data_IF_921665735437
#
_entry.id   IF_921665735437
#
_cell.length_a   1.000
_cell.length_b   1.000
_cell.length_c   1.000
_cell.angle_alpha   90.00
_cell.angle_beta   90.00
_cell.angle_gamma   90.00
#
_symmetry.space_group_name_H-M   'P 1'
#
loop_
_entity.id
_entity.type
_entity.pdbx_description
1 polymer ?
#
# COMPACT_ATOMS: atom_id res chain seq x y z
N UNK A 1 24.27 -0.99 6.79
CA UNK A 1 23.60 -2.56 7.53
C UNK A 1 22.68 -1.92 8.59
N UNK A 2 21.28 -2.74 8.59
CA UNK A 2 20.73 -2.31 9.72
C UNK A 2 21.30 -2.57 10.98
N UNK A 3 22.17 -3.77 11.06
CA UNK A 3 22.65 -3.97 12.45
C UNK A 3 23.67 -2.79 12.93
N UNK A 4 24.55 -2.32 12.20
CA UNK A 4 25.22 -1.29 12.50
C UNK A 4 24.27 -0.01 12.75
N UNK A 5 23.49 0.24 12.61
CA UNK A 5 22.65 1.38 13.64
C UNK A 5 21.85 0.96 14.80
N UNK A 6 21.97 -0.34 14.87
CA UNK A 6 20.61 -0.64 16.47
C UNK A 6 19.47 -0.88 16.16
N UNK A 7 19.23 -1.70 14.65
CA UNK A 7 17.76 -2.12 14.50
C UNK A 7 17.78 -3.13 13.74
N UNK A 8 18.85 -4.34 14.92
CA UNK A 8 18.40 -5.60 13.96
C UNK A 8 17.24 -6.58 14.53
N UNK A 9 16.55 -5.80 16.04
CA UNK A 9 15.28 -6.07 16.43
C UNK A 9 13.81 -5.57 15.93
N UNK A 10 14.20 -5.13 15.02
CA UNK A 10 13.42 -3.90 14.97
C UNK A 10 12.09 -4.76 13.77
N UNK A 11 12.03 -5.99 13.20
CA UNK A 11 11.34 -6.18 12.48
C UNK A 11 11.83 -7.57 11.94
N UNK A 12 11.42 -8.76 11.32
CA UNK A 12 11.67 -10.20 11.10
C UNK A 12 11.35 -9.93 9.26
N UNK A 13 12.82 -10.15 8.71
CA UNK A 13 12.07 -10.33 7.17
C UNK A 13 11.98 -11.76 6.85
N UNK A 14 12.25 -12.67 6.90
CA UNK A 14 11.84 -13.91 6.63
C UNK A 14 9.65 -14.26 7.27
N UNK A 15 9.37 -14.60 6.11
CA UNK A 15 8.08 -14.93 6.12
C UNK A 15 7.27 -13.29 6.20
N UNK A 16 7.58 -12.65 6.16
CA UNK A 16 7.08 -10.87 5.86
C UNK A 16 6.03 -10.68 5.25
N UNK A 17 5.51 -11.03 3.85
CA UNK A 17 4.53 -11.29 2.86
C UNK A 17 3.43 -11.88 3.33
N UNK A 18 3.44 -13.41 4.33
CA UNK A 18 2.78 -14.13 4.48
C UNK A 18 2.13 -13.22 5.72
N UNK A 19 2.59 -13.05 6.77
CA UNK A 19 2.55 -12.45 7.40
C UNK A 19 1.54 -11.08 7.43
N UNK A 20 1.64 -10.44 6.49
CA UNK A 20 1.10 -9.33 5.53
C UNK A 20 -0.19 -9.64 5.25
N UNK A 21 -0.30 -10.92 4.42
CA UNK A 21 -1.65 -11.44 4.21
C UNK A 21 -2.59 -11.54 5.41
N UNK A 22 -2.13 -12.67 6.45
CA UNK A 22 -2.74 -13.11 7.21
C UNK A 22 -2.96 -11.81 8.45
N UNK A 23 -2.05 -10.80 8.37
CA UNK A 23 -2.76 -9.76 9.52
C UNK A 23 -4.01 -9.26 8.75
N UNK A 24 -3.91 -8.89 7.47
CA UNK A 24 -5.12 -8.09 6.92
C UNK A 24 -6.52 -9.17 7.01
N UNK A 25 -6.42 -10.10 6.32
CA UNK A 25 -7.51 -11.10 6.64
C UNK A 25 -7.86 -11.48 7.76
N UNK A 26 -6.99 -11.13 8.71
CA UNK A 26 -7.63 -11.27 10.42
C UNK A 26 -8.41 -10.23 10.39
N UNK A 27 -7.44 -9.21 10.23
CA UNK A 27 -8.45 -7.95 10.35
C UNK A 27 -9.69 -7.61 9.89
N UNK A 28 -9.72 -7.92 8.58
CA UNK A 28 -10.96 -7.98 7.51
C UNK A 28 -12.31 -9.32 8.35
N UNK A 29 -11.95 -10.25 9.33
CA UNK A 29 -12.56 -11.06 9.70
C UNK A 29 -12.78 -10.82 10.35
N UNK A 30 -12.01 -9.69 11.69
CA UNK A 30 -12.68 -9.40 12.55
C UNK A 30 -13.89 -8.49 13.13
N UNK A 31 -14.41 -8.16 12.10
CA UNK A 31 -15.88 -7.66 11.63
C UNK A 31 -15.50 -6.43 10.51
N UNK A 32 -17.01 -6.38 9.41
CA UNK A 32 -17.19 -5.64 8.35
C UNK A 32 -18.80 -5.51 8.68
N UNK A 33 -19.60 -4.44 7.88
CA UNK A 33 -20.69 -4.19 8.11
C UNK A 33 -21.35 -4.83 6.92
N UNK A 34 -20.62 -4.93 5.60
CA UNK A 34 -20.80 -5.79 4.38
C UNK A 34 -20.63 -6.94 4.02
N UNK A 35 -21.21 -7.68 3.33
CA UNK A 35 -19.82 -9.06 2.48
C UNK A 35 -19.64 -8.07 1.26
N UNK A 36 -18.53 -8.54 1.44
CA UNK A 36 -17.33 -8.08 -0.10
C UNK A 36 -16.69 -9.10 -0.76
N UNK A 37 -17.44 -9.76 -1.14
CA UNK A 37 -16.82 -11.55 -1.66
C UNK A 37 -15.64 -11.07 -2.88
N UNK A 38 -15.41 -10.13 -3.44
CA UNK A 38 -14.30 -9.48 -4.37
C UNK A 38 -12.77 -9.59 -3.27
N UNK A 39 -13.13 -8.65 -2.04
CA UNK A 39 -12.12 -8.77 -0.93
C UNK A 39 -11.52 -10.06 -0.75
N UNK A 40 -12.55 -11.05 -0.38
CA UNK A 40 -12.39 -12.10 -0.18
C UNK A 40 -11.67 -12.90 -1.21
N UNK A 41 -12.02 -12.95 -2.72
CA UNK A 41 -11.30 -13.28 -3.38
C UNK A 41 -10.16 -13.00 -4.07
N UNK A 42 -9.80 -11.87 -3.21
CA UNK A 42 -8.14 -10.98 -3.84
C UNK A 42 -7.52 -11.68 -2.25
N UNK A 43 -7.87 -12.23 -0.97
CA UNK A 43 -6.91 -12.23 -0.32
C UNK A 43 -6.60 -14.00 -0.68
N UNK A 44 -7.66 -14.77 -1.57
CA UNK A 44 -7.50 -16.17 -1.66
C UNK A 44 -6.45 -16.13 -2.95
N UNK A 45 -6.10 -14.87 -3.71
CA UNK A 45 -4.90 -14.75 -4.74
C UNK A 45 -3.78 -14.44 -4.11
N UNK A 46 -3.75 -13.44 -3.00
CA UNK A 46 -2.40 -13.13 -2.56
C UNK A 46 -2.10 -14.24 -1.46
N UNK A 47 -3.06 -14.32 -0.84
CA UNK A 47 -2.36 -16.42 -0.16
C UNK A 47 -1.71 -17.55 -0.85
N UNK A 48 -2.81 -17.67 -2.62
CA UNK A 48 -2.09 -18.47 -2.98
C UNK A 48 -0.44 -18.41 -4.06
N UNK A 49 -0.09 -17.11 -3.61
CA UNK A 49 0.97 -16.90 -4.63
C UNK A 49 1.63 -15.59 -4.06
N UNK A 50 2.13 -16.05 -2.35
CA UNK A 50 2.97 -15.13 -2.02
C UNK A 50 4.57 -15.11 -2.55
N UNK A 51 5.21 -13.77 -2.78
CA UNK A 51 6.56 -14.16 -3.12
C UNK A 51 7.49 -14.59 -2.18
N UNK A 52 8.17 -14.42 -2.91
CA UNK A 52 9.78 -14.65 -1.49
C UNK A 52 10.27 -13.12 -1.42
N UNK A 53 10.76 -13.28 -0.20
CA UNK A 53 11.38 -12.23 -0.17
C UNK A 53 12.91 -12.16 -0.83
N UNK A 54 13.09 -10.83 -1.45
CA UNK A 54 14.04 -10.73 -1.80
C UNK A 54 14.76 -9.50 -2.09
N UNK A 55 14.32 -8.37 -1.04
CA UNK A 55 14.51 -6.92 -0.83
C UNK A 55 14.39 -6.65 0.71
N UNK A 56 15.39 -7.35 1.90
CA UNK A 56 15.13 -6.75 2.66
C UNK A 56 15.81 -5.61 3.38
N UNK A 57 14.50 -4.91 4.38
CA UNK A 57 15.19 -3.71 4.99
C UNK A 57 14.38 -2.66 5.55
N UNK A 58 14.84 -1.44 5.52
CA UNK A 58 14.17 -1.40 6.71
C UNK A 58 12.49 -0.34 5.98
N UNK A 59 10.97 -0.76 6.04
CA UNK A 59 9.82 -0.43 5.59
C UNK A 59 9.45 0.99 6.17
N UNK A 60 8.71 1.84 5.55
CA UNK A 60 8.00 3.10 6.34
C UNK A 60 6.84 2.50 7.07
N UNK A 61 6.37 1.85 6.06
CA UNK A 61 4.44 1.30 6.06
C UNK A 61 3.80 2.34 5.33
N UNK A 62 3.75 3.10 5.42
CA UNK A 62 2.96 4.46 4.34
C UNK A 62 4.10 5.63 3.94
N UNK A 63 4.29 4.67 3.39
CA UNK A 63 5.22 5.79 2.44
C UNK A 63 4.71 6.54 0.92
N UNK A 64 4.45 7.80 1.09
CA UNK A 64 3.58 8.14 0.10
C UNK A 64 4.27 9.66 0.22
N UNK A 65 3.65 10.67 -0.92
CA UNK A 65 4.56 11.73 -1.30
C UNK A 65 4.15 13.00 -0.20
N UNK A 66 2.61 13.11 0.80
CA UNK A 66 2.38 13.77 1.54
C UNK A 66 3.30 13.49 3.12
N UNK A 67 4.24 12.40 3.45
CA UNK A 67 5.05 12.04 4.27
C UNK A 67 6.53 12.98 4.06
N UNK A 68 6.69 13.83 2.75
CA UNK A 68 7.78 13.97 2.52
C UNK A 68 7.89 15.65 2.99
N UNK A 69 9.00 15.99 3.54
CA UNK A 69 9.20 17.03 3.58
C UNK A 69 10.16 17.76 2.83
N UNK A 70 10.00 18.77 1.79
CA UNK A 70 10.69 19.53 1.31
C UNK A 70 11.14 20.71 1.12
N UNK A 71 12.74 20.87 0.51
CA UNK A 71 13.20 22.27 0.66
C UNK A 71 12.13 23.63 -0.12
N UNK A 72 12.15 24.66 0.88
CA UNK A 72 11.17 25.66 0.35
C UNK A 72 11.74 26.54 -0.41
N UNK A 73 13.16 26.17 -0.70
CA UNK A 73 14.16 27.15 -1.81
C UNK A 73 14.04 26.06 -2.62
N UNK A 74 14.28 24.76 -2.84
CA UNK A 74 14.63 23.55 -3.75
C UNK A 74 13.65 22.35 -3.95
N UNK A 75 12.38 22.88 -4.12
CA UNK A 75 11.41 21.73 -4.22
C UNK A 75 11.84 20.79 -4.78
N UNK A 76 13.38 20.16 -5.27
CA UNK A 76 13.29 18.77 -5.55
C UNK A 76 14.38 18.42 -4.77
N UNK A 77 14.76 18.79 -3.40
CA UNK A 77 15.31 18.11 -2.43
C UNK A 77 14.29 18.12 -1.08
N UNK A 78 14.41 16.80 -0.84
CA UNK A 78 13.88 16.15 0.76
C UNK A 78 14.75 16.26 1.64
N UNK A 79 14.04 17.22 2.94
CA UNK A 79 14.46 17.57 3.75
C UNK A 79 14.48 15.98 4.92
N UNK A 80 13.53 15.30 4.70
CA UNK A 80 12.94 14.45 5.20
C UNK A 80 12.23 13.44 5.04
N UNK A 81 11.71 12.17 5.90
CA UNK A 81 10.43 11.54 5.94
C UNK A 81 9.73 11.27 7.02
N UNK A 82 8.36 12.00 6.79
CA UNK A 82 7.49 11.60 8.17
C UNK A 82 7.01 10.74 8.75
N UNK A 83 6.14 10.71 9.60
CA UNK A 83 5.46 9.07 10.23
C UNK A 83 5.67 7.87 9.83
N UNK A 84 6.99 7.57 10.92
CA UNK A 84 7.17 6.20 10.74
C UNK A 84 6.67 5.52 11.80
N UNK A 85 5.46 6.11 12.55
CA UNK A 85 4.90 5.41 13.39
C UNK A 85 4.63 3.74 12.93
N UNK A 86 4.44 3.53 11.48
CA UNK A 86 4.05 1.89 10.54
C UNK A 86 5.52 1.38 10.36
N UNK A 87 7.00 1.70 10.90
CA UNK A 87 7.88 1.68 10.11
C UNK A 87 8.28 -0.11 10.79
N UNK A 88 8.95 -0.77 9.99
CA UNK A 88 9.07 -2.17 10.67
C UNK A 88 10.47 -2.69 9.52
N UNK A 89 11.03 -3.87 10.09
CA UNK A 89 11.97 -4.80 9.05
C UNK A 89 11.59 -5.64 8.20
N UNK A 90 11.28 -5.86 7.14
CA UNK A 90 10.58 -6.45 6.29
C UNK A 90 11.22 -6.79 4.79
N UNK A 91 10.30 -7.20 3.73
CA UNK A 91 10.35 -6.85 2.42
C UNK A 91 9.96 -5.32 2.11
N UNK A 92 11.35 -4.71 1.40
CA UNK A 92 10.90 -3.38 1.01
C UNK A 92 10.22 -3.09 -0.17
N UNK A 93 9.62 -4.06 -1.04
CA UNK A 93 8.77 -4.26 -2.34
C UNK A 93 7.46 -3.92 -1.50
N UNK A 94 6.90 -4.05 -0.50
CA UNK A 94 6.04 -3.38 0.43
C UNK A 94 5.75 -1.96 0.60
N UNK A 95 7.00 -1.37 0.75
CA UNK A 95 7.08 -0.09 0.26
C UNK A 95 6.48 0.68 -0.98
N UNK A 96 7.13 0.13 -1.58
CA UNK A 96 6.77 0.31 -2.91
C UNK A 96 5.35 0.13 -3.76
N UNK A 97 4.85 -1.13 -3.51
CA UNK A 97 3.41 -1.37 -3.40
C UNK A 97 2.66 -0.37 -2.65
N UNK A 98 3.04 0.37 -1.60
CA UNK A 98 2.21 1.38 -0.86
C UNK A 98 2.23 2.72 -1.59
N UNK A 99 3.57 3.14 -2.31
CA UNK A 99 3.84 3.83 -2.80
C UNK A 99 3.14 4.14 -4.43
N UNK A 100 3.26 3.02 -5.04
CA UNK A 100 2.28 2.89 -6.11
C UNK A 100 0.88 2.82 -5.91
N UNK A 101 0.17 2.13 -4.69
CA UNK A 101 -0.96 2.84 -4.01
C UNK A 101 -1.29 4.18 -4.36
N UNK A 102 -0.63 4.50 -3.75
CA UNK A 102 -0.68 6.16 -3.52
C UNK A 102 -0.49 6.90 -4.93
N UNK A 103 0.23 6.81 -5.50
CA UNK A 103 0.38 7.49 -7.10
C UNK A 103 -0.48 7.78 -7.77
N UNK A 104 -1.18 8.54 -7.86
CA UNK A 104 -2.42 8.77 -8.87
C UNK A 104 -2.11 9.25 -10.27
N UNK A 105 -2.64 9.50 -11.33
CA UNK A 105 -2.46 9.96 -12.58
C UNK A 105 -3.34 10.84 -12.91
N UNK A 106 -3.47 11.90 -14.28
CA UNK A 106 -3.99 12.36 -14.39
C UNK A 106 -5.40 11.52 -15.18
N UNK A 107 -6.37 11.81 -15.31
CA UNK A 107 -7.27 11.57 -16.26
C UNK A 107 -7.66 10.02 -15.56
N UNK A 108 -7.17 9.39 -14.88
CA UNK A 108 -7.45 8.33 -14.03
C UNK A 108 -8.28 8.15 -12.52
N UNK A 109 -9.13 7.20 -12.06
CA UNK A 109 -9.69 7.34 -11.00
C UNK A 109 -8.76 7.45 -9.83
N UNK A 110 -9.29 7.94 -9.05
CA UNK A 110 -8.08 8.30 -7.63
C UNK A 110 -8.32 7.48 -6.90
N UNK A 111 -7.23 7.47 -6.32
CA UNK A 111 -7.19 7.14 -4.91
C UNK A 111 -8.09 7.98 -3.41
N UNK A 112 -9.20 7.15 -3.00
CA UNK A 112 -9.88 8.06 -2.27
C UNK A 112 -9.14 8.63 -0.81
N UNK A 113 -8.40 7.94 -0.48
CA UNK A 113 -7.56 8.38 0.64
C UNK A 113 -6.46 9.40 0.33
N UNK A 114 -5.56 9.36 -0.74
CA UNK A 114 -4.61 10.22 -1.57
C UNK A 114 -5.10 11.99 -1.30
N UNK A 115 -4.09 12.59 -1.48
CA UNK A 115 -4.87 14.20 -1.82
C UNK A 115 -4.83 14.62 -3.51
N UNK A 116 -4.50 13.27 -4.41
CA UNK A 116 -4.35 13.41 -5.73
C UNK A 116 -3.15 14.52 -6.33
N UNK A 117 -2.43 14.43 -5.47
CA UNK A 117 -0.78 15.22 -5.55
C UNK A 117 -0.31 14.94 -6.85
N UNK A 118 -0.11 13.56 -6.87
CA UNK A 118 0.96 13.24 -7.99
C UNK A 118 0.02 12.80 -9.77
N UNK A 119 -1.29 13.96 -9.43
CA UNK A 119 -2.24 13.31 -10.69
C UNK A 119 -1.59 15.14 -11.13
N UNK A 120 -1.49 16.09 -10.36
CA UNK A 120 -0.82 17.11 -10.95
C UNK A 120 0.28 17.08 -12.40
N UNK A 121 0.21 18.04 -13.71
CA UNK A 121 1.34 18.25 -14.50
C UNK A 121 2.81 18.10 -13.78
N UNK A 122 3.38 17.57 -14.63
CA UNK A 122 4.52 17.59 -14.31
C UNK A 122 5.32 16.28 -13.18
N UNK A 123 4.30 15.47 -13.05
CA UNK A 123 4.61 14.31 -12.10
C UNK A 123 4.76 12.90 -13.01
N UNK A 124 5.79 11.94 -12.81
CA UNK A 124 5.62 11.12 -14.16
C UNK A 124 4.33 10.01 -13.47
N UNK A 125 4.16 9.48 -14.91
CA UNK A 125 3.02 8.04 -14.63
C UNK A 125 3.70 7.44 -13.95
N UNK A 126 2.88 6.58 -12.54
CA UNK A 126 3.42 5.92 -11.52
C UNK A 126 4.49 4.40 -12.48
N UNK A 127 4.01 4.02 -13.73
CA UNK A 127 5.13 3.01 -14.18
C UNK A 127 6.08 3.98 -14.63
N UNK A 128 6.68 5.16 -15.09
CA UNK A 128 7.89 5.74 -14.82
C UNK A 128 8.71 6.00 -13.39
N UNK A 129 7.63 6.29 -12.47
CA UNK A 129 8.20 6.49 -11.38
C UNK A 129 9.26 5.40 -10.58
N UNK A 130 8.35 3.77 -10.97
CA UNK A 130 8.28 2.64 -10.62
C UNK A 130 9.97 1.75 -11.37
N UNK A 131 9.52 2.21 -12.97
CA UNK A 131 11.02 2.36 -13.35
C UNK A 131 12.55 2.86 -12.79
N UNK A 132 11.94 4.12 -12.71
CA UNK A 132 13.08 5.06 -11.99
C UNK A 132 13.66 4.41 -10.77
N UNK A 133 12.12 4.06 -9.69
CA UNK A 133 13.17 3.14 -8.85
C UNK A 133 13.93 1.79 -8.73
N UNK A 134 13.41 1.32 -9.75
CA UNK A 134 13.90 0.19 -10.53
C UNK A 134 15.75 0.40 -10.52
N UNK A 135 15.29 1.05 -11.97
CA UNK A 135 17.10 1.78 -12.41
C UNK A 135 18.14 2.26 -11.52
N UNK A 136 17.42 3.25 -10.53
CA UNK A 136 18.29 4.06 -9.26
C UNK A 136 19.16 3.03 -8.34
N UNK A 137 18.26 1.75 -8.08
CA UNK A 137 18.22 0.64 -7.00
C UNK A 137 19.11 -0.45 -8.16
N UNK A 138 19.12 -0.48 -9.01
CA UNK A 138 19.61 -1.61 -9.99
C UNK A 138 19.25 -2.70 -9.70
N UNK A 139 17.56 -2.90 -9.50
CA UNK A 139 17.27 -4.24 -9.57
C UNK A 139 16.04 -4.68 -10.48
N UNK A 140 15.35 -5.79 -10.44
CA UNK A 140 13.68 -6.05 -11.11
C UNK A 140 13.04 -6.01 -9.93
N UNK A 141 11.71 -5.77 -10.37
CA UNK A 141 10.66 -5.39 -9.63
C UNK A 141 9.58 -6.69 -9.71
N UNK A 142 9.84 -8.00 -9.25
CA UNK A 142 9.41 -9.31 -9.46
C UNK A 142 8.30 -9.33 -9.03
N UNK A 143 6.73 -9.70 -9.56
CA UNK A 143 6.30 -9.86 -8.49
C UNK A 143 5.07 -8.15 -7.79
N UNK A 144 5.65 -7.17 -8.63
CA UNK A 144 5.06 -5.76 -7.75
C UNK A 144 3.38 -5.88 -7.44
N UNK A 145 3.01 -6.49 -8.98
CA UNK A 145 1.86 -6.83 -8.43
C UNK A 145 0.78 -6.73 -7.34
N UNK A 146 1.28 -8.37 -6.75
CA UNK A 146 1.21 -8.35 -5.58
C UNK A 146 1.07 -7.96 -4.15
N UNK A 147 2.40 -6.57 -4.65
CA UNK A 147 2.49 -6.06 -3.22
C UNK A 147 1.40 -4.63 -3.56
N UNK A 148 1.29 -4.30 -4.88
CA UNK A 148 0.39 -3.31 -5.06
C UNK A 148 -1.07 -3.43 -4.69
N UNK A 149 -1.68 -4.68 -5.06
CA UNK A 149 -3.04 -5.39 -4.57
C UNK A 149 -2.92 -5.57 -3.11
N UNK A 150 -1.59 -6.18 -2.55
CA UNK A 150 -1.93 -5.65 -0.98
C UNK A 150 -2.47 -4.36 -0.03
N UNK A 151 -1.63 -3.64 -0.91
CA UNK A 151 -1.56 -2.01 -0.58
C UNK A 151 -2.80 -1.72 -0.47
N UNK A 152 -3.91 -2.05 -1.43
CA UNK A 152 -5.11 -1.89 -1.84
C UNK A 152 -6.52 -2.26 -1.45
N UNK A 153 -5.49 -4.10 -0.85
CA UNK A 153 -6.46 -4.89 0.01
C UNK A 153 -6.35 -4.37 1.54
N UNK A 154 -5.28 -4.16 1.97
CA UNK A 154 -4.64 -3.16 3.12
C UNK A 154 -5.39 -2.15 3.25
N UNK A 155 -5.13 -1.26 2.11
CA UNK A 155 -6.29 0.27 2.53
C UNK A 155 -8.09 -0.15 2.98
N UNK A 156 -8.19 -1.35 2.23
CA UNK A 156 -9.68 -1.12 2.01
C UNK A 156 -10.53 -1.83 3.08
N UNK A 157 -9.51 -2.88 4.02
CA UNK A 157 -9.43 -3.12 5.54
C UNK A 157 -9.72 -1.80 6.38
N UNK A 158 -8.60 -1.04 6.58
CA UNK A 158 -8.62 -0.14 6.79
C UNK A 158 -9.59 0.49 6.93
N UNK A 159 -9.86 1.04 5.91
CA UNK A 159 -11.33 2.03 5.88
C UNK A 159 -12.63 1.10 6.60
N UNK A 160 -12.53 0.10 5.99
CA UNK A 160 -13.89 -0.81 6.95
C UNK A 160 -13.58 -0.59 8.14
N UNK A 161 -12.62 -0.82 8.43
CA UNK A 161 -12.83 -1.02 10.55
C UNK A 161 -12.88 0.67 10.86
N UNK A 162 -12.36 1.64 10.15
CA UNK A 162 -13.02 3.29 10.17
C UNK A 162 -14.17 3.45 9.93
N UNK A 163 -14.67 2.60 9.08
CA UNK A 163 -16.17 2.94 8.68
C UNK A 163 -17.11 1.93 9.95
N UNK A 164 -16.98 1.13 10.23
CA UNK A 164 -17.51 -0.14 11.44
C UNK A 164 -17.66 0.62 12.51
N UNK A 165 -16.38 1.26 12.85
CA UNK A 165 -15.82 2.40 14.25
C UNK A 165 -17.12 3.36 13.83
N UNK A 166 -17.13 3.98 12.88
CA UNK A 166 -17.62 5.67 12.93
C UNK A 166 -19.31 5.16 12.99
N UNK A 167 -19.76 4.12 12.31
CA UNK A 167 -21.10 3.43 12.48
C UNK A 167 -21.64 2.76 13.88
N UNK A 168 -20.71 2.75 14.71
CA UNK A 168 -20.88 2.21 15.64
C UNK A 168 -20.92 3.90 16.76
N UNK A 169 -20.73 4.59 16.30
CA UNK A 169 -20.34 6.21 17.14
C UNK A 169 -19.11 6.31 18.20
N UNK A 170 -18.36 5.39 17.63
CA UNK A 170 -17.32 5.25 18.06
C UNK A 170 -15.87 6.12 17.97
N UNK A 171 -15.92 6.66 16.27
CA UNK A 171 -14.79 7.58 16.19
C UNK A 171 -15.04 9.13 16.59
N UNK A 172 -14.33 10.36 16.58
CA UNK A 172 -14.68 11.80 16.94
C UNK A 172 -14.32 12.43 15.51
N UNK A 173 -14.88 13.08 14.91
CA UNK A 173 -14.62 14.09 13.95
C UNK A 173 -16.06 14.06 12.69
N UNK A 174 -15.50 15.18 11.71
CA UNK A 174 -16.72 14.78 10.61
C UNK A 174 -15.45 14.30 9.46
N UNK A 175 -16.34 13.57 8.26
CA UNK A 175 -16.10 13.18 7.08
C UNK A 175 -15.94 11.54 7.03
N UNK A 176 -16.32 11.08 7.81
CA UNK A 176 -16.37 9.61 7.60
C UNK A 176 -17.58 9.16 7.17
N UNK A 177 -18.73 9.46 6.73
CA UNK A 177 -19.70 8.94 5.92
C UNK A 177 -19.63 8.46 5.23
N UNK A 178 -18.50 9.05 4.27
CA UNK A 178 -18.50 8.60 2.55
C UNK A 178 -17.03 6.89 3.11
N UNK A 179 -16.87 6.62 3.88
CA UNK A 179 -15.84 5.92 3.97
C UNK A 179 -16.37 4.44 3.39
N UNK A 180 -17.47 3.57 3.62
CA UNK A 180 -17.80 2.79 3.15
C UNK A 180 -17.93 2.56 1.85
N UNK A 181 -18.01 3.84 0.89
CA UNK A 181 -17.76 3.75 -1.06
C UNK A 181 -16.50 3.92 -1.07
N UNK A 182 -15.64 4.53 -0.31
CA UNK A 182 -14.30 4.36 -0.36
C UNK A 182 -13.70 3.09 -0.49
N UNK A 183 -14.16 2.26 0.38
CA UNK A 183 -13.90 0.81 0.25
C UNK A 183 -14.10 0.11 -0.97
N UNK A 184 -15.48 0.45 -1.76
CA UNK A 184 -15.37 -0.05 -2.92
C UNK A 184 -14.44 0.12 -3.77
N UNK A 185 -14.18 1.50 -3.89
CA UNK A 185 -12.97 1.89 -4.83
C UNK A 185 -11.78 1.30 -5.10
N UNK A 186 -11.16 1.09 -3.56
CA UNK A 186 -10.13 0.11 -3.16
C UNK A 186 -10.17 -0.85 -3.85
N UNK A 187 -11.01 -1.75 -3.82
CA UNK A 187 -11.42 -3.06 -4.18
C UNK A 187 -11.24 -3.64 -5.62
N UNK A 188 -11.94 -2.23 -6.53
CA UNK A 188 -11.81 -2.31 -7.56
C UNK A 188 -10.61 -1.97 -8.32
N UNK A 189 -9.73 -1.10 -7.35
CA UNK A 189 -8.82 -0.87 -7.98
C UNK A 189 -7.45 -1.78 -8.06
N UNK A 190 -7.93 -2.58 -6.67
CA UNK A 190 -7.27 -3.92 -6.76
C UNK A 190 -7.53 -5.34 -7.44
N UNK A 191 -8.28 -5.19 -7.83
CA UNK A 191 -9.36 -5.87 -9.14
C UNK A 191 -8.90 -5.69 -10.44
N UNK A 192 -8.71 -4.69 -10.67
CA UNK A 192 -8.02 -4.01 -12.04
C UNK A 192 -6.49 -4.45 -12.24
N UNK A 193 -6.17 -4.60 -11.22
CA UNK A 193 -4.49 -4.85 -10.79
C UNK A 193 -4.69 -6.39 -11.42
N UNK A 194 -5.20 -7.00 -10.37
CA UNK A 194 -5.06 -8.12 -10.86
C UNK A 194 -6.06 -9.01 -11.83
N UNK A 195 -6.75 -8.30 -12.69
CA UNK A 195 -7.31 -9.00 -14.45
C UNK A 195 -5.74 -8.60 -15.28
N UNK A 196 -4.99 -7.14 -15.12
CA UNK A 196 -3.99 -7.16 -15.78
C UNK A 196 -2.65 -7.67 -14.97
N UNK A 197 -2.53 -8.40 -14.51
CA UNK A 197 -1.35 -8.52 -14.16
C UNK A 197 -0.97 -9.70 -14.73
N UNK A 198 0.56 -9.75 -14.85
CA UNK A 198 1.54 -11.01 -15.44
C UNK A 198 1.48 -12.07 -14.53
N UNK A 199 1.28 -12.34 -13.18
CA UNK A 199 1.63 -13.32 -12.45
C UNK A 199 -0.15 -14.17 -12.41
N UNK A 200 0.24 -15.18 -12.43
CA UNK A 200 -0.89 -16.38 -13.28
C UNK A 200 -1.98 -16.15 -11.90
N UNK A 201 -1.34 -16.48 -10.30
CA UNK A 201 -1.72 -16.69 -9.39
C UNK A 201 -2.90 -15.53 -9.11
N UNK A 202 -2.30 -14.41 -9.18
CA UNK A 202 -3.27 -12.92 -9.13
C UNK A 202 -4.45 -12.95 -9.95
N UNK A 203 -4.35 -13.49 -10.98
CA UNK A 203 -5.59 -13.22 -12.11
C UNK A 203 -7.07 -13.85 -11.50
N UNK A 204 -8.05 -12.60 -11.97
CA UNK A 204 -9.72 -13.10 -11.42
C UNK A 204 -9.95 -12.42 -12.87
#
# INVERSE_FOLDING_TARGET
NPDEVGLTDFGKPHGFPERQVARWRKQWAAGHLEDRPQLDLLFDRLDGCVPKVLYPGIIHGDFKVDNLMVDAENRGRILGVLDWEMSTFGDTMADVGVFACFWDEEGRERNPVSAGTTAHQGFPSRDDALNQYANERNIDLPNIDWYIILAYVKLAVILEQIHVRHVRGLTVGEGFDDTGAMVDVLIASACEWAAKTSVPGLKI
#
